data_IF_414670042928
#
_entry.id   IF_414670042928
#
_cell.length_a   1.000
_cell.length_b   1.000
_cell.length_c   1.000
_cell.angle_alpha   90.00
_cell.angle_beta   90.00
_cell.angle_gamma   90.00
#
_symmetry.space_group_name_H-M   'P 1'
#
loop_
_entity.id
_entity.type
_entity.pdbx_description
1 polymer ?
#
# COMPACT_ATOMS: atom_id res chain seq x y z
N UNK A 1 14.05 1.25 -51.33
CA UNK A 1 14.87 0.16 -50.23
C UNK A 1 14.08 0.63 -48.62
N UNK A 2 12.68 0.20 -48.49
CA UNK A 2 12.62 0.53 -46.63
C UNK A 2 12.53 -1.31 -46.38
N UNK A 3 13.35 -1.23 -45.47
CA UNK A 3 13.42 -2.51 -44.85
C UNK A 3 12.16 -2.31 -43.70
N UNK A 4 10.98 -2.85 -43.46
CA UNK A 4 9.96 -3.30 -42.76
C UNK A 4 10.95 -4.04 -41.65
N UNK A 5 11.32 -3.62 -40.15
CA UNK A 5 11.93 -3.99 -38.75
C UNK A 5 10.39 -5.21 -38.31
N UNK A 6 10.17 -6.15 -38.99
CA UNK A 6 8.90 -6.99 -38.14
C UNK A 6 9.29 -7.27 -37.05
N UNK A 7 9.08 -6.30 -36.05
CA UNK A 7 9.81 -7.04 -34.32
C UNK A 7 8.12 -7.99 -34.24
N UNK A 8 8.69 -9.88 -34.15
CA UNK A 8 7.85 -10.72 -34.03
C UNK A 8 8.16 -10.69 -32.49
N UNK A 9 7.11 -9.92 -31.76
CA UNK A 9 6.45 -10.14 -30.45
C UNK A 9 6.09 -11.81 -30.53
N UNK A 10 6.38 -12.91 -29.67
CA UNK A 10 6.67 -14.35 -28.93
C UNK A 10 5.40 -14.05 -28.47
N UNK A 11 4.28 -14.54 -28.98
CA UNK A 11 2.82 -14.38 -27.72
C UNK A 11 3.36 -15.42 -26.46
N UNK A 12 3.19 -15.42 -25.45
CA UNK A 12 3.09 -16.37 -24.69
C UNK A 12 2.72 -17.81 -25.13
N UNK A 13 3.06 -18.94 -25.02
CA UNK A 13 2.81 -20.20 -24.95
C UNK A 13 2.06 -20.51 -23.97
N UNK A 14 0.31 -21.10 -24.57
CA UNK A 14 -0.42 -21.49 -23.51
C UNK A 14 -0.20 -22.94 -22.95
N UNK A 15 -0.48 -23.79 -22.06
CA UNK A 15 -0.49 -24.69 -21.22
C UNK A 15 -1.56 -25.24 -21.77
N UNK A 16 -1.30 -26.31 -22.23
CA UNK A 16 -3.02 -27.01 -22.92
C UNK A 16 -3.68 -27.63 -21.78
N UNK A 17 -3.55 -27.85 -21.05
CA UNK A 17 -3.81 -29.01 -19.94
C UNK A 17 -4.32 -28.33 -18.17
N UNK A 18 -4.19 -27.29 -17.97
CA UNK A 18 -4.16 -26.56 -16.83
C UNK A 18 -6.10 -25.92 -16.73
N UNK A 19 -6.67 -26.43 -15.81
CA UNK A 19 -7.70 -25.71 -15.47
C UNK A 19 -7.59 -24.41 -15.13
N UNK A 20 -7.93 -23.35 -15.85
CA UNK A 20 -8.25 -22.48 -16.36
C UNK A 20 -9.64 -21.39 -14.28
N UNK A 21 -8.64 -20.96 -13.86
CA UNK A 21 -9.07 -20.54 -12.74
C UNK A 21 -9.72 -18.49 -12.77
N UNK A 22 -10.93 -18.72 -12.28
CA UNK A 22 -11.55 -17.23 -12.50
C UNK A 22 -10.75 -15.57 -11.73
N UNK A 23 -10.66 -15.01 -12.26
CA UNK A 23 -10.44 -14.00 -11.65
C UNK A 23 -10.95 -13.49 -10.32
N UNK A 24 -10.75 -12.78 -9.31
CA UNK A 24 -11.39 -12.84 -8.19
C UNK A 24 -11.85 -11.22 -8.86
N UNK A 25 -13.42 -10.85 -7.99
CA UNK A 25 -14.10 -9.41 -8.44
C UNK A 25 -12.78 -8.76 -8.55
N UNK A 26 -12.64 -8.12 -7.38
CA UNK A 26 -11.67 -6.90 -7.26
C UNK A 26 -10.17 -7.04 -8.11
N UNK A 27 -9.66 -8.35 -8.59
CA UNK A 27 -8.54 -8.54 -9.65
C UNK A 27 -9.26 -7.94 -10.48
N UNK A 28 -10.24 -8.16 -11.28
CA UNK A 28 -10.92 -7.58 -12.33
C UNK A 28 -10.92 -5.97 -12.13
N UNK A 29 -11.57 -5.68 -11.03
CA UNK A 29 -11.71 -4.38 -10.88
C UNK A 29 -10.03 -3.58 -11.05
N UNK A 30 -9.12 -3.43 -10.64
CA UNK A 30 -7.83 -3.41 -10.56
C UNK A 30 -6.79 -3.48 -12.24
N UNK A 31 -7.74 -4.36 -12.75
CA UNK A 31 -7.48 -4.48 -14.45
C UNK A 31 -7.98 -3.92 -15.60
N UNK A 32 -8.94 -3.17 -15.26
CA UNK A 32 -9.92 -2.43 -15.86
C UNK A 32 -9.40 -1.34 -16.90
N UNK A 33 -10.19 -0.87 -18.10
CA UNK A 33 -9.65 0.47 -18.54
C UNK A 33 -9.55 1.39 -18.06
N UNK A 34 -11.06 1.79 -17.30
CA UNK A 34 -10.85 2.62 -15.82
C UNK A 34 -9.81 2.65 -14.71
N UNK A 35 -9.27 1.55 -14.04
CA UNK A 35 -8.19 1.19 -13.38
C UNK A 35 -6.82 0.16 -13.11
N UNK A 36 -6.19 0.68 -13.43
CA UNK A 36 -5.31 -0.35 -13.18
C UNK A 36 -3.51 -0.04 -12.01
N UNK A 37 -3.79 -0.43 -11.52
CA UNK A 37 -2.61 -0.07 -10.05
C UNK A 37 -1.33 -1.14 -10.10
N UNK A 38 -0.47 -0.75 -9.56
CA UNK A 38 0.63 -1.57 -9.55
C UNK A 38 1.80 -1.67 -8.18
N UNK A 39 2.07 -2.02 -7.41
CA UNK A 39 3.20 -1.85 -6.75
C UNK A 39 3.86 -2.27 -6.76
N UNK A 40 4.85 -1.29 -6.04
CA UNK A 40 6.60 -1.41 -6.49
C UNK A 40 7.07 -1.82 -4.50
N UNK A 41 7.72 -2.81 -4.17
CA UNK A 41 8.28 -3.41 -3.32
C UNK A 41 9.70 -3.15 -3.65
N UNK A 42 10.19 -2.84 -2.48
CA UNK A 42 11.69 -2.09 -2.58
C UNK A 42 12.16 -2.83 -1.23
N UNK A 43 13.25 -3.49 -1.98
CA UNK A 43 14.60 -4.00 -0.62
C UNK A 43 15.63 -3.71 -1.01
N UNK A 44 16.56 -2.51 -0.15
CA UNK A 44 17.40 -2.63 -0.17
C UNK A 44 18.51 -3.29 0.12
N UNK A 45 19.56 -3.36 -0.29
CA UNK A 45 20.56 -4.67 -0.34
C UNK A 45 21.96 -3.75 0.67
N UNK A 46 22.86 -4.42 1.51
CA UNK A 46 23.53 -4.20 1.89
C UNK A 46 25.07 -3.91 1.12
N UNK A 47 24.83 -4.88 0.45
CA UNK A 47 25.79 -5.25 -1.05
C UNK A 47 25.00 -5.13 -2.06
N UNK A 48 25.77 -4.96 -3.46
CA UNK A 48 24.97 -5.28 -5.07
C UNK A 48 24.78 -6.70 -4.75
N UNK A 49 23.57 -6.82 -5.31
CA UNK A 49 23.09 -7.87 -5.50
C UNK A 49 23.32 -8.47 -7.01
N UNK A 50 24.29 -9.78 -6.87
CA UNK A 50 24.77 -11.20 -7.77
C UNK A 50 23.20 -11.13 -8.76
N UNK A 51 22.88 -10.82 -9.70
CA UNK A 51 22.11 -10.81 -10.76
C UNK A 51 21.90 -12.44 -11.23
N UNK A 52 23.27 -13.04 -10.98
CA UNK A 52 23.37 -14.20 -11.93
C UNK A 52 22.43 -15.39 -10.88
N UNK A 53 22.24 -15.36 -9.47
CA UNK A 53 21.41 -16.29 -8.98
C UNK A 53 19.74 -15.46 -9.00
N UNK A 54 19.24 -14.53 -9.89
CA UNK A 54 17.97 -13.95 -10.02
C UNK A 54 16.63 -14.96 -10.98
N UNK A 55 17.19 -16.07 -11.71
CA UNK A 55 16.62 -16.44 -12.86
C UNK A 55 16.69 -17.64 -11.84
N UNK A 56 16.97 -17.99 -10.99
CA UNK A 56 17.02 -19.70 -10.21
C UNK A 56 16.17 -19.11 -9.15
N UNK A 57 16.15 -18.52 -8.86
CA UNK A 57 16.04 -17.77 -7.26
C UNK A 57 14.29 -17.59 -7.86
N UNK A 58 13.76 -17.00 -9.19
CA UNK A 58 12.43 -16.78 -9.60
C UNK A 58 11.83 -18.24 -9.76
N UNK A 59 12.53 -19.11 -10.82
CA UNK A 59 11.98 -20.14 -11.38
C UNK A 59 11.61 -21.11 -9.96
N UNK A 60 12.87 -21.31 -9.08
CA UNK A 60 12.70 -22.35 -7.76
C UNK A 60 11.85 -21.70 -6.70
N UNK A 61 12.15 -20.63 -6.29
CA UNK A 61 11.39 -19.81 -5.21
C UNK A 61 10.39 -19.09 -5.53
N UNK A 62 10.12 -18.21 -6.58
CA UNK A 62 8.62 -17.29 -6.29
C UNK A 62 8.21 -17.59 -7.10
N UNK A 63 7.96 -18.46 -8.38
CA UNK A 63 6.98 -18.68 -9.19
C UNK A 63 6.47 -19.60 -8.71
N UNK A 64 6.87 -20.75 -7.40
CA UNK A 64 5.54 -21.91 -7.24
C UNK A 64 5.20 -21.12 -5.96
N UNK A 65 5.17 -19.86 -5.43
CA UNK A 65 4.55 -19.40 -4.36
C UNK A 65 3.09 -19.49 -4.81
N UNK A 66 3.03 -19.40 -6.07
CA UNK A 66 1.06 -18.78 -6.69
C UNK A 66 1.24 -19.11 -8.34
N UNK A 67 0.57 -19.88 -8.71
CA UNK A 67 0.38 -20.34 -9.99
C UNK A 67 -0.05 -18.89 -11.05
N UNK A 68 -0.80 -18.09 -10.17
CA UNK A 68 -0.83 -16.25 -10.92
C UNK A 68 0.59 -16.08 -11.41
N UNK A 69 1.84 -16.41 -10.92
CA UNK A 69 2.95 -15.78 -11.13
C UNK A 69 2.79 -16.43 -12.00
N UNK A 70 2.72 -17.60 -12.62
CA UNK A 70 3.05 -17.98 -14.25
C UNK A 70 1.73 -17.67 -14.67
N UNK A 71 0.76 -16.96 -14.87
CA UNK A 71 -0.75 -17.38 -15.49
C UNK A 71 -0.77 -15.60 -15.83
N UNK A 72 -1.33 -15.35 -17.36
CA UNK A 72 -2.22 -13.91 -17.83
C UNK A 72 -3.18 -14.08 -17.77
N UNK A 73 -4.41 -12.81 -17.59
CA UNK A 73 -5.21 -13.04 -17.56
C UNK A 73 -6.06 -13.20 -19.25
N UNK A 74 -7.29 -14.00 -19.62
CA UNK A 74 -7.90 -14.36 -20.98
C UNK A 74 -9.22 -14.04 -20.43
N UNK A 75 -9.51 -13.54 -21.10
CA UNK A 75 -11.48 -13.73 -21.46
C UNK A 75 -11.90 -14.95 -22.03
N UNK A 76 -12.71 -15.89 -21.41
CA UNK A 76 -13.64 -16.96 -22.30
C UNK A 76 -14.68 -16.26 -23.06
N UNK A 77 -15.07 -16.86 -23.65
CA UNK A 77 -16.35 -17.15 -24.63
C UNK A 77 -18.01 -16.32 -24.05
N UNK A 78 -17.62 -16.22 -22.52
CA UNK A 78 -18.96 -15.87 -22.28
C UNK A 78 -18.62 -14.21 -21.50
N UNK A 79 -17.64 -13.79 -21.42
CA UNK A 79 -16.79 -12.58 -21.19
C UNK A 79 -16.39 -12.70 -19.61
N UNK A 80 -16.40 -13.91 -19.06
CA UNK A 80 -15.67 -13.99 -17.71
C UNK A 80 -14.36 -14.00 -18.17
N UNK A 81 -13.24 -13.12 -16.90
CA UNK A 81 -11.95 -12.97 -17.01
C UNK A 81 -11.07 -14.08 -16.25
N UNK A 82 -10.59 -15.25 -16.47
CA UNK A 82 -9.85 -16.05 -16.09
C UNK A 82 -8.38 -16.06 -16.23
N UNK A 83 -7.98 -16.55 -14.70
CA UNK A 83 -6.20 -17.16 -15.21
C UNK A 83 -5.73 -18.28 -15.85
N UNK A 84 -5.14 -17.39 -16.84
CA UNK A 84 -4.90 -18.93 -17.77
C UNK A 84 -3.18 -19.07 -17.73
N UNK A 85 -2.19 -20.41 -17.36
CA UNK A 85 -1.10 -20.71 -17.44
C UNK A 85 -0.47 -20.68 -18.58
N UNK A 86 0.94 -20.09 -18.23
CA UNK A 86 1.61 -20.04 -19.37
C UNK A 86 3.01 -20.51 -19.41
N UNK A 87 3.93 -20.46 -20.10
CA UNK A 87 5.53 -20.78 -19.86
C UNK A 87 5.78 -19.55 -19.51
N UNK A 88 6.77 -19.26 -18.99
CA UNK A 88 7.17 -17.50 -18.34
C UNK A 88 8.69 -18.18 -18.92
N UNK A 89 8.77 -16.70 -20.02
CA UNK A 89 10.44 -16.72 -20.09
C UNK A 89 10.93 -15.39 -19.28
N UNK A 90 11.64 -16.22 -18.00
CA UNK A 90 11.84 -14.90 -16.76
C UNK A 90 12.79 -14.21 -17.00
N UNK A 91 13.95 -14.25 -18.59
CA UNK A 91 14.45 -12.90 -19.14
C UNK A 91 13.50 -11.68 -19.52
N UNK A 92 12.53 -11.94 -20.39
CA UNK A 92 11.15 -10.72 -20.48
C UNK A 92 11.35 -9.82 -18.71
N UNK A 93 10.85 -10.57 -18.20
CA UNK A 93 10.60 -9.92 -16.72
C UNK A 93 11.25 -9.55 -15.64
N UNK A 94 12.82 -9.78 -16.21
CA UNK A 94 14.19 -9.12 -15.03
C UNK A 94 14.87 -7.72 -16.14
N UNK A 95 14.97 -6.87 -15.07
CA UNK A 95 15.33 -5.81 -15.87
C UNK A 95 16.51 -5.56 -14.66
N UNK A 96 17.74 -4.80 -15.53
CA UNK A 96 19.35 -4.51 -14.91
C UNK A 96 19.62 -3.22 -15.47
N UNK A 97 19.14 -2.10 -15.09
CA UNK A 97 19.21 -0.86 -15.80
C UNK A 97 21.27 -0.81 -15.72
N UNK A 98 21.62 -0.14 -16.74
CA UNK A 98 23.41 0.19 -16.58
C UNK A 98 22.76 2.07 -16.05
N UNK A 99 24.13 2.15 -15.36
CA UNK A 99 24.13 3.36 -14.90
C UNK A 99 25.76 4.05 -15.54
N UNK A 100 26.11 4.88 -15.54
CA UNK A 100 27.44 5.53 -15.43
C UNK A 100 28.06 5.41 -14.11
N UNK A 101 29.70 4.84 -14.40
CA UNK A 101 30.33 4.17 -12.98
C UNK A 101 31.09 5.51 -12.25
N UNK A 102 31.71 5.80 -11.60
CA UNK A 102 32.44 7.12 -11.09
C UNK A 102 31.29 8.11 -10.83
N UNK A 103 29.71 8.03 -10.35
CA UNK A 103 29.38 9.64 -9.51
C UNK A 103 29.26 9.29 -8.85
N UNK A 104 29.11 10.66 -8.25
CA UNK A 104 28.82 11.27 -6.74
C UNK A 104 27.86 10.69 -6.18
N UNK A 105 27.65 10.25 -4.83
CA UNK A 105 26.66 9.43 -4.48
C UNK A 105 25.18 10.15 -4.63
N UNK A 106 25.43 11.54 -4.46
CA UNK A 106 24.30 12.69 -4.80
C UNK A 106 23.66 12.27 -6.45
N UNK A 107 24.63 12.13 -7.08
CA UNK A 107 23.98 11.69 -8.49
C UNK A 107 23.79 10.61 -8.40
N UNK A 108 23.96 9.20 -7.76
CA UNK A 108 23.33 7.86 -7.46
C UNK A 108 21.89 8.09 -7.22
N UNK A 109 21.77 8.91 -6.15
CA UNK A 109 20.45 9.32 -5.98
C UNK A 109 19.63 9.61 -6.53
N UNK A 110 19.73 10.44 -7.36
CA UNK A 110 19.13 11.04 -8.48
C UNK A 110 18.72 10.06 -9.70
N UNK A 111 19.76 9.47 -10.14
CA UNK A 111 19.59 8.53 -11.09
C UNK A 111 18.60 7.58 -10.56
N UNK A 112 18.98 6.95 -9.31
CA UNK A 112 17.64 6.07 -8.83
C UNK A 112 16.15 6.32 -8.84
N UNK A 113 16.03 7.80 -7.92
CA UNK A 113 15.17 8.42 -8.24
C UNK A 113 14.32 8.62 -9.51
N UNK A 114 14.88 8.91 -10.51
CA UNK A 114 14.59 8.94 -11.50
C UNK A 114 14.17 7.59 -12.25
N UNK A 115 15.04 6.58 -12.27
CA UNK A 115 14.35 4.98 -12.92
C UNK A 115 13.50 4.82 -11.82
N UNK A 116 12.96 5.36 -10.68
CA UNK A 116 12.08 4.53 -9.80
C UNK A 116 10.54 5.54 -10.12
N UNK A 117 10.51 6.66 -10.61
CA UNK A 117 9.98 7.75 -11.36
C UNK A 117 9.49 7.01 -12.67
N UNK A 118 10.53 6.39 -13.54
CA UNK A 118 10.26 6.06 -14.74
C UNK A 118 9.12 4.77 -14.25
N UNK A 119 9.81 3.38 -14.09
CA UNK A 119 9.48 2.76 -13.51
C UNK A 119 7.48 2.44 -12.89
N UNK A 120 7.35 3.37 -12.03
CA UNK A 120 6.20 3.67 -11.22
C UNK A 120 4.97 4.31 -12.71
N UNK A 121 5.44 5.28 -13.44
CA UNK A 121 4.65 5.53 -14.42
C UNK A 121 4.36 4.83 -15.62
N UNK A 122 4.89 3.46 -15.68
CA UNK A 122 4.76 2.26 -16.72
C UNK A 122 3.88 1.26 -16.39
N UNK A 123 3.03 1.11 -16.60
CA UNK A 123 1.74 0.08 -16.81
C UNK A 123 2.52 -1.13 -16.70
N UNK A 124 1.77 -2.34 -16.43
CA UNK A 124 2.39 -3.85 -16.66
C UNK A 124 2.23 -4.02 -17.98
N UNK A 125 3.20 -5.10 -18.97
CA UNK A 125 2.48 -5.44 -19.91
C UNK A 125 1.29 -6.95 -19.74
N UNK A 126 0.17 -6.67 -20.74
CA UNK A 126 -0.85 -7.17 -20.31
C UNK A 126 -0.55 -9.12 -20.69
N UNK A 127 0.49 -9.14 -22.10
CA UNK A 127 0.20 -10.32 -22.62
C UNK A 127 1.57 -11.30 -22.24
N UNK A 128 2.34 -10.96 -20.98
CA UNK A 128 2.84 -11.87 -19.49
C UNK A 128 2.57 -11.66 -18.38
N UNK A 129 2.81 -12.87 -17.58
CA UNK A 129 2.86 -12.67 -16.09
C UNK A 129 2.86 -11.12 -15.27
N UNK A 130 1.70 -10.51 -14.81
CA UNK A 130 2.11 -9.76 -14.47
C UNK A 130 2.99 -8.82 -13.11
N UNK A 131 4.08 -9.16 -13.62
CA UNK A 131 5.15 -8.71 -12.60
C UNK A 131 6.29 -8.79 -13.40
N UNK A 132 7.09 -7.44 -12.77
CA UNK A 132 8.67 -7.34 -13.31
C UNK A 132 9.48 -7.28 -12.04
N UNK A 133 10.47 -8.00 -12.03
CA UNK A 133 11.98 -7.76 -11.15
C UNK A 133 12.97 -6.70 -11.90
N UNK A 134 13.16 -5.81 -10.44
CA UNK A 134 14.38 -5.10 -11.44
C UNK A 134 15.63 -4.86 -10.50
N UNK A 135 16.70 -5.05 -10.88
CA UNK A 135 18.12 -5.20 -9.72
C UNK A 135 18.61 -4.29 -10.34
N UNK A 136 19.12 -3.47 -9.13
CA UNK A 136 19.46 -1.97 -9.77
C UNK A 136 20.87 -1.76 -8.54
N UNK A 137 21.68 -1.91 -9.01
CA UNK A 137 23.29 -1.93 -8.33
C UNK A 137 24.14 -0.60 -8.31
N UNK A 138 23.13 0.52 -7.79
CA UNK A 138 23.65 1.97 -7.85
C UNK A 138 24.16 1.82 -6.18
N UNK A 139 25.06 2.76 -5.92
CA UNK A 139 24.96 2.45 -4.34
C UNK A 139 24.79 4.14 -4.29
N UNK A 140 23.60 4.40 -3.91
CA UNK A 140 22.82 5.08 -3.44
C UNK A 140 23.61 5.86 -1.60
N UNK A 141 22.88 6.88 -1.18
CA UNK A 141 23.40 7.21 -0.11
C UNK A 141 22.36 6.17 0.89
N UNK A 142 21.57 5.70 0.57
CA UNK A 142 20.14 4.59 1.46
C UNK A 142 20.92 3.22 1.12
N UNK A 143 21.56 2.17 0.19
CA UNK A 143 21.85 0.92 -0.62
C UNK A 143 22.93 1.31 -1.21
N UNK A 144 23.47 0.03 -0.77
CA UNK A 144 24.64 -0.67 -2.05
C UNK A 144 23.92 -0.95 -3.30
N UNK A 145 22.83 -1.63 -3.37
CA UNK A 145 21.88 -2.49 -4.22
C UNK A 145 20.52 -2.42 -4.27
N UNK A 146 19.56 -2.38 -4.91
CA UNK A 146 18.19 -2.28 -4.67
C UNK A 146 17.61 -3.60 -5.34
N UNK A 147 16.82 -4.41 -4.94
CA UNK A 147 16.21 -4.95 -5.95
C UNK A 147 14.41 -4.65 -5.88
N UNK A 148 13.76 -4.16 -6.47
CA UNK A 148 12.55 -4.03 -6.81
C UNK A 148 11.72 -5.05 -7.51
N UNK A 149 10.44 -5.30 -7.00
CA UNK A 149 9.38 -6.32 -7.65
C UNK A 149 8.05 -5.42 -7.68
N UNK A 150 8.06 -5.06 -9.13
CA UNK A 150 6.29 -4.01 -9.74
C UNK A 150 5.98 -5.30 -10.04
N UNK A 151 4.81 -5.22 -9.21
CA UNK A 151 3.70 -6.67 -9.02
C UNK A 151 2.03 -5.77 -9.45
N UNK A 152 1.43 -6.22 -9.94
CA UNK A 152 0.08 -5.91 -10.39
C UNK A 152 -0.48 -5.80 -9.38
N UNK A 153 -1.59 -5.59 -8.52
CA UNK A 153 -2.67 -5.54 -7.68
C UNK A 153 -3.89 -6.69 -8.44
N UNK A 154 -4.13 -6.76 -8.97
CA UNK A 154 -4.44 -8.00 -9.77
C UNK A 154 -4.32 -9.60 -9.22
N UNK A 155 -3.12 -9.42 -8.52
CA UNK A 155 -2.24 -10.96 -8.23
C UNK A 155 -2.71 -10.85 -6.89
N UNK A 156 -2.86 -10.04 -6.14
CA UNK A 156 -3.31 -10.28 -5.09
C UNK A 156 -3.15 -8.50 -4.39
N UNK A 157 -3.46 -8.42 -2.91
CA UNK A 157 -3.22 -7.07 -2.30
C UNK A 157 -1.93 -7.46 -1.69
N UNK A 158 -1.80 -6.13 -0.81
CA UNK A 158 -1.02 -5.47 -0.05
C UNK A 158 -0.07 -6.65 0.71
N UNK A 159 -1.36 -7.33 1.49
CA UNK A 159 -0.87 -8.61 2.60
C UNK A 159 -0.43 -9.52 1.60
N UNK A 160 -0.90 -10.13 0.89
CA UNK A 160 -1.15 -11.30 -0.30
C UNK A 160 0.31 -11.42 -1.23
N UNK A 161 0.80 -9.68 -1.54
CA UNK A 161 1.46 -9.80 -2.45
C UNK A 161 3.22 -9.51 -1.45
N UNK A 162 3.04 -8.82 -0.58
CA UNK A 162 4.10 -8.94 0.97
C UNK A 162 4.33 -10.31 1.58
N UNK A 163 3.42 -10.85 1.73
CA UNK A 163 3.73 -12.61 1.56
C UNK A 163 4.76 -13.14 1.03
N UNK A 164 4.10 -13.21 -0.73
CA UNK A 164 5.20 -13.59 -1.60
C UNK A 164 6.29 -13.00 -1.80
N UNK A 165 6.66 -11.86 -1.28
CA UNK A 165 8.13 -11.39 -0.98
C UNK A 165 8.84 -11.85 0.13
N UNK A 166 7.74 -11.78 1.34
CA UNK A 166 8.63 -12.71 2.70
C UNK A 166 8.75 -13.87 2.60
N UNK A 167 7.96 -14.77 1.54
CA UNK A 167 8.23 -15.69 1.49
C UNK A 167 9.48 -16.74 0.17
N UNK A 168 10.13 -15.15 0.02
CA UNK A 168 11.14 -15.22 -1.30
C UNK A 168 12.68 -15.17 -0.35
N UNK A 169 12.70 -14.67 1.14
CA UNK A 169 13.70 -14.16 2.30
C UNK A 169 13.81 -15.04 3.19
N UNK A 170 15.05 -15.26 3.93
CA UNK A 170 15.34 -15.79 4.95
C UNK A 170 15.96 -15.24 5.87
N UNK A 171 15.79 -15.78 7.20
CA UNK A 171 16.36 -14.91 8.41
C UNK A 171 17.69 -14.70 8.18
N UNK A 172 18.54 -13.64 8.60
CA UNK A 172 20.02 -13.45 8.51
C UNK A 172 20.69 -14.01 9.31
N UNK A 173 20.13 -14.26 10.06
CA UNK A 173 21.05 -14.87 11.92
C UNK A 173 20.77 -16.59 11.64
N UNK A 174 19.85 -16.73 11.59
CA UNK A 174 18.98 -18.21 11.51
C UNK A 174 18.52 -18.58 10.48
N UNK A 175 18.80 -19.42 9.03
CA UNK A 175 17.97 -19.06 7.69
C UNK A 175 16.94 -20.37 8.05
N UNK A 176 17.34 -21.55 8.88
CA UNK A 176 16.03 -22.53 9.33
C UNK A 176 15.07 -22.34 9.73
N UNK A 177 14.90 -20.94 11.11
CA UNK A 177 14.36 -20.90 11.63
C UNK A 177 12.84 -19.49 10.35
N UNK A 178 11.51 -19.36 10.71
CA UNK A 178 10.55 -18.72 9.84
C UNK A 178 10.89 -17.27 10.49
N UNK A 179 10.25 -16.40 9.73
CA UNK A 179 10.36 -15.27 10.08
C UNK A 179 9.35 -14.81 11.64
N UNK A 180 10.12 -14.37 12.06
CA UNK A 180 8.55 -13.16 13.22
C UNK A 180 8.07 -12.11 12.84
N UNK A 181 7.05 -11.85 13.52
CA UNK A 181 6.30 -10.48 13.43
C UNK A 181 5.35 -10.01 14.68
N UNK A 182 5.42 -8.70 15.00
CA UNK A 182 4.97 -8.16 15.93
C UNK A 182 3.52 -8.92 16.46
N UNK A 183 3.41 -9.04 17.23
CA UNK A 183 2.17 -9.45 17.91
C UNK A 183 1.10 -8.92 18.26
N UNK A 184 -0.45 -8.78 17.99
CA UNK A 184 -1.29 -7.68 19.03
C UNK A 184 -1.95 -8.30 19.75
N UNK A 185 -0.87 -8.49 21.09
CA UNK A 185 -1.60 -9.18 22.39
C UNK A 185 -2.62 -7.49 22.73
N UNK A 186 -3.82 -7.92 22.40
CA UNK A 186 -4.94 -6.94 22.64
C UNK A 186 -5.49 -7.75 24.34
N UNK A 187 -5.64 -7.08 25.56
CA UNK A 187 -5.96 -7.32 26.62
C UNK A 187 -7.39 -6.95 26.28
N UNK A 188 -8.72 -8.16 25.74
CA UNK A 188 -9.39 -8.23 26.29
C UNK A 188 -9.97 -9.64 26.33
N UNK A 189 -9.88 -10.11 27.26
CA UNK A 189 -10.97 -11.10 27.78
C UNK A 189 -12.45 -10.85 27.07
N UNK A 190 -13.24 -10.68 26.36
CA UNK A 190 -14.37 -11.62 25.97
C UNK A 190 -14.87 -12.30 26.74
N UNK A 191 -15.82 -11.68 28.10
CA UNK A 191 -16.31 -12.23 29.07
C UNK A 191 -17.84 -13.03 28.11
N UNK A 192 -17.31 -13.90 28.33
CA UNK A 192 -19.12 -14.84 27.48
C UNK A 192 -19.44 -14.68 28.63
N UNK A 193 -20.36 -13.77 28.11
CA UNK A 193 -21.52 -12.90 28.82
C UNK A 193 -23.11 -14.05 28.86
N UNK A 194 -23.28 -15.13 29.69
CA UNK A 194 -24.56 -15.66 29.20
C UNK A 194 -25.99 -14.74 28.83
N UNK A 195 -26.43 -15.36 28.39
CA UNK A 195 -28.14 -15.76 27.95
C UNK A 195 -29.00 -15.53 29.01
N UNK A 196 -29.40 -14.30 29.35
CA UNK A 196 -30.37 -13.59 29.61
C UNK A 196 -29.98 -12.23 30.41
N UNK A 197 -30.31 -11.28 29.61
CA UNK A 197 -29.61 -9.21 29.77
C UNK A 197 -30.06 -8.97 28.64
N UNK A 198 -31.11 -9.01 27.73
CA UNK A 198 -32.13 -8.19 26.96
C UNK A 198 -32.24 -7.20 26.80
N UNK A 199 -32.86 -6.39 27.79
CA UNK A 199 -33.47 -5.52 28.48
C UNK A 199 -33.18 -4.00 28.63
N UNK A 200 -31.94 -4.16 28.72
CA UNK A 200 -31.48 -2.66 29.41
C UNK A 200 -30.59 -1.91 27.94
N UNK A 201 -31.03 -2.02 26.87
CA UNK A 201 -30.07 -2.07 25.56
C UNK A 201 -30.81 -0.94 24.99
N UNK A 202 -31.04 0.37 25.11
CA UNK A 202 -31.62 1.49 24.74
C UNK A 202 -31.49 2.68 24.85
N UNK A 203 -30.02 3.59 24.74
CA UNK A 203 -30.03 3.95 23.63
C UNK A 203 -28.66 4.25 23.10
N UNK A 204 -27.74 3.58 23.40
CA UNK A 204 -26.31 3.84 22.91
C UNK A 204 -26.36 2.26 21.55
N UNK A 205 -26.89 1.83 21.74
CA UNK A 205 -26.94 0.91 20.46
C UNK A 205 -27.47 1.53 19.13
N UNK A 206 -28.34 2.21 19.36
CA UNK A 206 -29.51 3.00 18.55
C UNK A 206 -28.79 3.60 17.97
N UNK A 207 -27.71 4.94 18.78
CA UNK A 207 -26.81 5.62 18.20
C UNK A 207 -25.86 5.70 17.48
N UNK A 208 -25.41 4.14 18.09
CA UNK A 208 -24.30 3.53 17.34
C UNK A 208 -24.85 3.04 15.65
N UNK A 209 -25.57 2.60 15.17
CA UNK A 209 -26.48 1.99 14.29
C UNK A 209 -26.73 3.38 13.14
N UNK A 210 -27.12 4.47 13.88
CA UNK A 210 -28.17 5.85 13.60
C UNK A 210 -26.24 6.25 12.79
N UNK A 211 -25.17 6.28 13.91
CA UNK A 211 -23.62 6.52 13.04
C UNK A 211 -23.12 5.67 12.36
N UNK A 212 -23.73 4.58 12.63
CA UNK A 212 -23.23 4.02 11.07
C UNK A 212 -23.78 4.18 9.90
N UNK A 213 -24.75 4.13 9.94
CA UNK A 213 -25.64 4.83 8.48
C UNK A 213 -25.90 6.10 7.93
N UNK A 214 -24.89 6.88 9.14
CA UNK A 214 -24.27 8.79 8.73
C UNK A 214 -23.29 8.30 8.38
N UNK A 215 -22.07 7.56 8.78
CA UNK A 215 -20.61 7.44 8.67
C UNK A 215 -20.86 6.69 7.13
N UNK A 216 -21.13 5.54 6.83
CA UNK A 216 -21.28 4.88 5.69
C UNK A 216 -22.09 6.09 4.48
N UNK A 217 -23.60 6.89 4.90
CA UNK A 217 -23.60 7.90 4.14
C UNK A 217 -22.78 8.89 3.96
N UNK A 218 -22.31 9.12 4.52
CA UNK A 218 -21.37 10.55 4.22
C UNK A 218 -20.19 9.93 3.62
N UNK A 219 -19.64 8.53 3.69
CA UNK A 219 -18.34 8.00 2.68
C UNK A 219 -18.82 7.86 1.42
N UNK A 220 -20.20 7.33 1.36
CA UNK A 220 -20.80 6.80 0.31
C UNK A 220 -20.90 8.45 -0.72
N UNK A 221 -21.61 9.37 0.06
CA UNK A 221 -21.77 10.57 -0.64
C UNK A 221 -20.13 11.55 -1.01
N UNK A 222 -19.22 10.94 -0.75
CA UNK A 222 -18.09 11.40 -0.54
C UNK A 222 -17.41 10.54 -1.47
N UNK A 223 -17.74 9.53 -1.66
CA UNK A 223 -17.27 8.86 -2.98
C UNK A 223 -17.95 8.76 -4.33
N UNK A 224 -19.32 9.36 -4.20
CA UNK A 224 -20.57 9.54 -5.44
C UNK A 224 -20.69 10.55 -5.84
N UNK A 225 -20.27 12.16 -4.92
CA UNK A 225 -20.90 13.30 -4.81
C UNK A 225 -19.69 13.88 -5.26
N UNK A 226 -19.38 14.10 -3.57
CA UNK A 226 -18.46 15.44 -3.00
C UNK A 226 -16.93 14.97 -3.39
N UNK A 227 -16.12 15.81 -4.40
CA UNK A 227 -15.02 15.80 -4.50
C UNK A 227 -14.40 16.54 -3.29
N UNK A 228 -12.93 16.42 -2.81
CA UNK A 228 -12.26 17.14 -1.40
C UNK A 228 -11.98 18.60 -2.59
N UNK A 229 -11.48 19.42 -1.89
CA UNK A 229 -11.10 21.28 -2.69
C UNK A 229 -9.89 20.40 -3.29
N UNK A 230 -9.42 21.45 -3.61
CA UNK A 230 -8.37 22.06 -4.54
C UNK A 230 -7.21 22.05 -3.60
N UNK A 231 -6.01 21.50 -2.92
CA UNK A 231 -5.15 21.77 -2.26
C UNK A 231 -3.51 21.46 -2.92
N UNK A 232 -2.51 22.12 -2.45
CA UNK A 232 -1.39 21.96 -2.57
C UNK A 232 -0.89 20.38 -2.59
N UNK A 233 -1.90 19.61 -2.08
CA UNK A 233 -1.54 18.04 -2.13
C UNK A 233 -2.34 17.55 -2.69
N UNK A 234 -3.94 17.97 -3.42
CA UNK A 234 -4.82 17.35 -4.57
C UNK A 234 -4.58 18.40 -5.90
N UNK A 235 -4.31 18.20 -6.81
CA UNK A 235 -4.40 18.65 -8.28
C UNK A 235 -5.84 18.66 -8.53
N UNK A 236 -6.46 17.85 -8.91
CA UNK A 236 -7.80 17.19 -9.18
C UNK A 236 -7.86 16.94 -10.69
N UNK A 237 -6.45 16.64 -10.85
CA UNK A 237 -6.38 16.07 -12.28
C UNK A 237 -5.87 14.91 -12.21
N UNK A 238 -4.90 14.35 -11.49
CA UNK A 238 -4.10 13.13 -11.71
C UNK A 238 -5.31 12.23 -12.23
N UNK A 239 -4.15 12.00 -13.07
CA UNK A 239 -4.32 10.35 -14.03
C UNK A 239 -3.16 9.31 -13.55
N UNK A 240 -3.56 8.23 -13.58
CA UNK A 240 -3.16 6.60 -13.53
C UNK A 240 -1.74 6.74 -14.05
N UNK A 241 -0.80 6.04 -13.67
CA UNK A 241 0.07 6.11 -14.05
C UNK A 241 0.90 7.13 -14.24
N UNK A 242 1.08 9.10 -13.81
CA UNK A 242 1.42 10.29 -13.76
C UNK A 242 2.86 9.44 -12.82
N UNK A 243 3.90 10.37 -13.64
CA UNK A 243 5.11 10.92 -12.92
C UNK A 243 5.20 10.85 -11.49
N UNK A 244 5.63 9.91 -10.64
CA UNK A 244 5.67 10.11 -9.41
C UNK A 244 6.90 9.97 -8.52
N UNK A 245 7.25 11.17 -8.07
CA UNK A 245 8.49 11.48 -6.95
C UNK A 245 8.36 10.49 -5.58
N UNK A 246 9.52 9.31 -5.58
CA UNK A 246 8.85 8.98 -4.59
C UNK A 246 10.43 8.74 -3.54
N UNK A 247 10.09 9.30 -1.89
CA UNK A 247 10.55 9.76 -0.87
C UNK A 247 10.69 8.81 -0.05
N UNK A 248 11.67 8.77 1.13
CA UNK A 248 11.45 8.10 1.95
C UNK A 248 12.05 8.57 3.60
N UNK A 249 10.93 8.43 4.48
CA UNK A 249 11.32 9.20 6.19
C UNK A 249 11.57 7.33 6.48
N UNK A 250 12.22 7.69 7.59
CA UNK A 250 12.35 6.86 8.67
C UNK A 250 12.22 7.20 9.84
N UNK A 251 11.98 6.37 10.51
CA UNK A 251 11.35 6.77 12.08
C UNK A 251 11.49 5.35 13.26
N UNK A 252 12.06 6.07 13.82
CA UNK A 252 12.26 4.99 15.16
C UNK A 252 11.12 4.26 16.19
N UNK A 253 10.89 2.94 15.67
CA UNK A 253 10.05 2.16 16.54
C UNK A 253 9.63 2.22 18.04
N UNK A 254 10.70 2.17 18.56
CA UNK A 254 10.81 2.24 20.07
C UNK A 254 10.15 3.53 20.66
N UNK A 255 10.81 5.19 19.74
CA UNK A 255 10.22 6.49 19.73
C UNK A 255 8.79 6.42 19.90
N UNK A 256 8.26 5.77 18.78
CA UNK A 256 7.16 5.48 18.32
C UNK A 256 5.77 4.64 19.37
N UNK A 257 6.66 3.74 20.16
CA UNK A 257 5.95 2.83 21.52
C UNK A 257 6.07 4.09 22.48
N UNK A 258 6.87 4.57 22.18
CA UNK A 258 6.87 5.93 23.98
C UNK A 258 6.09 6.70 23.76
N UNK A 259 5.93 7.26 22.55
CA UNK A 259 4.23 8.04 22.48
C UNK A 259 3.30 7.17 22.72
N UNK A 260 3.08 5.84 22.11
CA UNK A 260 1.88 4.83 22.40
C UNK A 260 1.81 5.16 24.14
N UNK A 261 2.70 4.59 24.46
CA UNK A 261 2.40 4.59 25.63
C UNK A 261 1.99 5.98 26.81
N UNK A 262 2.25 7.21 25.91
CA UNK A 262 1.10 8.45 26.87
C UNK A 262 0.10 8.59 26.01
N UNK A 263 -0.12 8.03 24.92
CA UNK A 263 -1.75 8.48 24.35
C UNK A 263 -2.61 7.27 24.49
N UNK A 264 -2.25 5.87 24.95
CA UNK A 264 -2.99 5.20 25.33
C UNK A 264 -3.63 4.02 23.80
N UNK A 265 -2.80 4.40 22.46
CA UNK A 265 -3.43 3.76 21.01
C UNK A 265 -2.98 2.85 20.77
N UNK A 266 -3.10 2.80 19.73
CA UNK A 266 -2.36 1.77 18.49
C UNK A 266 -1.25 2.76 18.00
N UNK A 267 -0.09 1.87 17.42
CA UNK A 267 0.76 2.18 16.79
C UNK A 267 0.48 3.10 15.18
N UNK A 268 -0.60 2.49 14.36
CA UNK A 268 -1.13 2.78 13.25
C UNK A 268 -2.10 4.33 13.32
N UNK A 269 -2.90 4.35 14.49
CA UNK A 269 -3.63 5.41 15.18
C UNK A 269 -2.50 6.64 14.80
N UNK A 270 -1.81 6.25 15.81
CA UNK A 270 -0.51 7.44 15.90
C UNK A 270 0.12 7.98 14.48
N UNK A 271 1.04 6.89 13.94
CA UNK A 271 1.44 7.36 12.77
C UNK A 271 0.49 8.27 11.79
N UNK A 272 -0.76 7.60 11.41
CA UNK A 272 -1.88 8.24 10.91
C UNK A 272 -1.90 10.17 11.24
N UNK A 273 -2.06 9.83 12.51
CA UNK A 273 -2.38 11.36 13.30
C UNK A 273 -0.92 12.07 12.80
N UNK A 274 0.59 11.88 13.06
CA UNK A 274 1.78 12.22 12.55
C UNK A 274 1.43 12.58 11.01
N UNK A 275 1.02 11.62 10.38
CA UNK A 275 1.51 11.89 8.67
C UNK A 275 0.07 12.73 8.66
N UNK A 276 -1.28 13.39 9.45
CA UNK A 276 -1.70 14.36 8.94
C UNK A 276 -1.59 15.21 9.49
N UNK A 277 -0.71 15.57 10.38
CA UNK A 277 -0.04 16.71 11.20
C UNK A 277 0.59 17.53 9.76
N UNK A 278 2.01 16.68 9.16
CA UNK A 278 2.86 17.16 8.64
C UNK A 278 1.88 17.40 7.23
N UNK A 279 1.30 16.73 7.09
CA UNK A 279 0.73 16.92 5.67
C UNK A 279 -0.21 18.62 5.50
N UNK A 280 -0.87 18.29 7.15
CA UNK A 280 -1.14 19.90 7.14
C UNK A 280 -0.42 21.27 7.15
N UNK A 281 0.79 21.03 7.75
CA UNK A 281 1.90 21.56 8.29
C UNK A 281 2.44 21.88 6.53
N UNK A 282 2.57 21.40 5.77
CA UNK A 282 3.01 21.36 4.66
C UNK A 282 2.01 22.08 3.50
N UNK A 283 0.76 22.02 3.54
CA UNK A 283 0.01 22.75 3.27
C UNK A 283 -0.32 24.24 3.90
N UNK A 284 -0.10 24.51 5.20
CA UNK A 284 -0.39 25.83 5.48
C UNK A 284 1.11 26.31 5.41
N UNK A 285 2.30 25.77 4.78
CA UNK A 285 3.32 26.70 4.64
C UNK A 285 3.47 26.54 2.93
N UNK A 286 2.79 26.05 1.97
CA UNK A 286 2.93 25.95 0.64
C UNK A 286 1.36 27.17 0.51
N UNK A 287 0.44 27.17 1.30
CA UNK A 287 -0.42 28.10 1.16
C UNK A 287 -1.47 28.07 2.39
N UNK A 288 -1.15 29.29 3.03
CA UNK A 288 -1.81 29.87 4.54
C UNK A 288 -3.19 29.26 4.23
N UNK A 289 -4.28 29.99 3.35
CA UNK A 289 -5.30 29.36 3.24
C UNK A 289 -6.11 28.10 2.99
N UNK A 290 -5.03 27.14 2.98
CA UNK A 290 -4.94 25.72 2.50
C UNK A 290 -4.94 24.74 3.81
N UNK A 291 -4.77 25.42 4.78
CA UNK A 291 -4.73 24.32 5.84
C UNK A 291 -5.48 23.93 6.93
N UNK A 292 -7.18 24.64 6.17
CA UNK A 292 -8.42 24.38 6.82
C UNK A 292 -9.58 23.36 5.81
N UNK A 293 -8.88 24.01 4.36
CA UNK A 293 -9.64 23.54 3.56
C UNK A 293 -9.94 21.30 3.51
N UNK A 294 -10.99 21.04 3.13
CA UNK A 294 -11.74 19.70 3.45
C UNK A 294 -10.66 18.46 2.45
N UNK A 295 -9.97 18.41 3.46
CA UNK A 295 -9.04 17.19 2.71
C UNK A 295 -9.39 15.59 3.54
N UNK A 296 -8.96 14.67 2.71
CA UNK A 296 -9.75 12.92 2.92
C UNK A 296 -9.14 12.59 2.49
N UNK A 297 -7.66 11.51 3.56
CA UNK A 297 -7.16 10.59 3.86
C UNK A 297 -8.06 9.21 3.03
N UNK A 298 -7.81 8.66 2.09
CA UNK A 298 -8.20 7.15 1.85
C UNK A 298 -7.38 6.22 2.73
N UNK A 299 -7.65 5.41 4.14
CA UNK A 299 -6.68 4.47 4.46
C UNK A 299 -7.64 3.34 3.88
N UNK A 300 -6.41 2.51 3.61
CA UNK A 300 -6.50 1.18 3.22
C UNK A 300 -6.02 0.25 4.18
N UNK A 301 -7.37 -0.98 4.74
CA UNK A 301 -7.76 -1.80 5.68
C UNK A 301 -7.49 -2.88 5.00
N UNK A 302 -6.49 -4.01 6.18
CA UNK A 302 -6.59 -5.37 5.58
C UNK A 302 -7.98 -6.18 6.17
N UNK A 303 -8.92 -6.42 5.48
CA UNK A 303 -10.09 -7.12 6.25
C UNK A 303 -10.19 -8.43 6.39
N UNK A 304 -8.84 -9.14 6.56
CA UNK A 304 -8.39 -10.66 7.11
C UNK A 304 -8.90 -9.95 8.72
N UNK A 305 -9.79 -11.50 9.66
CA UNK A 305 -9.68 -11.07 11.14
C UNK A 305 -8.62 -12.40 11.62
N UNK A 306 -7.32 -11.90 11.36
CA UNK A 306 -6.35 -12.38 12.19
C UNK A 306 -5.42 -11.08 12.78
N UNK A 307 -5.06 -12.10 14.21
CA UNK A 307 -4.08 -11.55 15.06
C UNK A 307 -3.09 -11.14 14.84
N UNK A 308 -2.33 -12.21 14.21
CA UNK A 308 -1.45 -12.52 13.33
C UNK A 308 -0.92 -12.40 11.92
N UNK A 309 0.21 -12.21 11.74
CA UNK A 309 0.64 -12.39 10.69
C UNK A 309 0.23 -13.66 9.76
N UNK A 310 0.25 -13.98 8.70
CA UNK A 310 -0.45 -15.13 8.32
C UNK A 310 0.54 -15.72 7.08
N UNK A 311 0.85 -16.86 7.04
CA UNK A 311 1.82 -17.07 5.91
C UNK A 311 1.36 -17.36 4.28
N UNK A 312 1.72 -17.89 3.63
CA UNK A 312 0.82 -18.39 2.19
C UNK A 312 0.54 -19.72 2.41
N UNK A 313 1.14 -20.37 3.38
CA UNK A 313 0.70 -21.43 3.29
C UNK A 313 -0.54 -21.54 3.86
N UNK A 314 -0.38 -21.38 4.91
CA UNK A 314 -1.51 -20.73 5.86
C UNK A 314 -3.05 -20.31 4.84
N UNK A 315 -2.86 -19.29 4.09
CA UNK A 315 -3.79 -18.99 3.59
C UNK A 315 -4.32 -19.45 2.63
N UNK A 316 -3.30 -20.38 2.14
CA UNK A 316 -4.03 -21.40 0.87
C UNK A 316 -4.61 -22.54 1.56
N UNK A 317 -4.14 -23.25 2.93
CA UNK A 317 -4.47 -24.49 3.42
C UNK A 317 -6.29 -23.95 3.98
N UNK A 318 -6.61 -22.78 4.09
CA UNK A 318 -7.42 -22.13 5.54
C UNK A 318 -8.43 -22.55 4.15
N UNK A 319 -9.72 -22.56 4.97
CA UNK A 319 -11.18 -23.04 4.58
C UNK A 319 -11.67 -22.56 3.43
N UNK A 320 -11.39 -20.94 3.44
CA UNK A 320 -11.91 -19.73 3.01
C UNK A 320 -10.92 -19.41 2.01
N UNK A 321 -9.87 -20.15 1.32
CA UNK A 321 -9.00 -19.79 0.43
C UNK A 321 -8.75 -18.10 0.44
N UNK A 322 -8.07 -17.89 1.64
CA UNK A 322 -7.83 -16.28 2.08
C UNK A 322 -6.45 -15.75 1.13
N UNK A 323 -5.96 -16.18 0.00
CA UNK A 323 -5.27 -15.60 -0.72
C UNK A 323 -5.34 -14.65 -1.81
N UNK A 324 -5.62 -13.12 -2.03
CA UNK A 324 -5.78 -12.83 -3.44
C UNK A 324 -5.97 -11.19 -2.13
N UNK A 325 -7.15 -10.42 -2.96
CA UNK A 325 -7.67 -9.17 -2.35
C UNK A 325 -8.52 -9.42 -1.34
N UNK A 326 -8.10 -8.82 0.17
CA UNK A 326 -8.59 -8.68 0.73
C UNK A 326 -8.96 -7.78 2.17
N UNK A 327 -8.83 -6.19 1.20
CA UNK A 327 -8.77 -5.07 1.75
C UNK A 327 -10.07 -3.96 1.79
N UNK A 328 -10.33 -3.25 2.09
CA UNK A 328 -11.16 -2.15 1.88
C UNK A 328 -10.68 -0.65 2.34
N UNK A 329 -11.50 0.26 1.80
CA UNK A 329 -11.20 1.73 2.09
C UNK A 329 -11.82 2.48 2.69
N UNK A 330 -11.20 3.41 3.58
CA UNK A 330 -11.96 4.68 4.68
C UNK A 330 -11.81 5.40 4.38
N UNK A 331 -12.55 6.82 4.49
CA UNK A 331 -12.49 7.95 4.06
C UNK A 331 -12.12 8.04 5.48
N UNK A 332 -11.33 8.79 5.76
CA UNK A 332 -10.61 9.24 7.34
C UNK A 332 -10.36 10.99 6.54
N UNK A 333 -11.21 11.74 7.23
CA UNK A 333 -11.48 13.49 7.25
C UNK A 333 -9.89 13.60 8.33
N UNK A 334 -9.17 14.91 7.49
CA UNK A 334 -8.08 14.82 8.46
C UNK A 334 -8.81 16.35 9.48
N UNK A 335 -8.36 16.37 10.58
CA UNK A 335 -8.45 16.91 10.86
C UNK A 335 -7.92 18.52 10.80
N UNK A 336 -8.91 19.52 10.79
CA UNK A 336 -7.96 21.09 10.52
C UNK A 336 -6.85 21.39 11.04
N UNK A 337 -6.24 22.34 10.81
CA UNK A 337 -4.91 22.56 11.66
C UNK A 337 -5.10 24.29 11.58
N UNK A 338 -6.20 24.91 12.60
CA UNK A 338 -6.03 25.93 12.91
C UNK A 338 -5.17 26.51 14.18
N UNK A 339 -4.19 27.69 13.73
CA UNK A 339 -2.95 28.06 14.93
C UNK A 339 -3.58 28.34 16.09
N UNK A 340 -4.99 28.79 16.88
CA UNK A 340 -5.60 28.50 17.97
C UNK A 340 -6.08 27.12 18.64
N UNK A 341 -6.02 26.12 17.73
CA UNK A 341 -6.80 25.11 18.37
C UNK A 341 -6.01 24.07 18.94
N UNK A 342 -4.96 24.15 18.10
CA UNK A 342 -3.71 22.60 19.20
C UNK A 342 -2.57 23.40 19.65
N UNK A 343 -2.57 23.78 20.80
CA UNK A 343 -0.91 23.99 21.04
C UNK A 343 -0.36 23.10 21.87
N UNK A 344 -0.55 21.56 21.85
CA UNK A 344 -0.21 20.62 21.80
C UNK A 344 -0.25 19.74 20.75
N UNK A 345 0.60 19.53 19.60
CA UNK A 345 0.47 18.46 18.78
C UNK A 345 0.12 16.88 19.03
N UNK A 346 -0.14 16.38 20.58
CA UNK A 346 -0.81 15.52 21.08
C UNK A 346 -2.56 15.72 20.78
N UNK A 347 -2.97 16.65 21.27
CA UNK A 347 -4.43 17.07 20.86
C UNK A 347 -4.80 16.78 19.42
N UNK A 348 -4.14 17.27 18.40
CA UNK A 348 -4.37 16.85 17.05
C UNK A 348 -4.17 15.30 16.72
N UNK A 349 -3.02 14.57 17.07
CA UNK A 349 -3.38 13.11 17.66
C UNK A 349 -4.45 12.81 17.90
N UNK A 350 -4.72 13.03 18.88
CA UNK A 350 -5.74 12.50 19.28
C UNK A 350 -7.62 12.41 18.97
N UNK A 351 -7.34 14.04 18.32
CA UNK A 351 -8.79 14.02 17.47
C UNK A 351 -8.58 13.07 15.88
N UNK A 352 -7.72 13.57 15.88
CA UNK A 352 -7.32 12.42 14.42
C UNK A 352 -7.32 10.97 14.58
N UNK A 353 -7.04 10.06 15.61
CA UNK A 353 -7.38 8.66 16.42
C UNK A 353 -9.34 8.50 16.60
N UNK A 354 -9.57 9.28 16.90
CA UNK A 354 -11.03 9.88 17.47
C UNK A 354 -11.52 9.41 15.95
N UNK A 355 -11.74 10.18 15.31
CA UNK A 355 -11.81 9.64 13.59
C UNK A 355 -11.56 8.67 13.19
N UNK A 356 -10.98 8.31 13.42
CA UNK A 356 -9.92 6.91 12.91
C UNK A 356 -10.76 5.45 13.67
N UNK A 357 -11.18 5.58 14.86
CA UNK A 357 -11.73 4.49 15.98
C UNK A 357 -13.07 4.52 15.55
N UNK A 358 -13.80 5.86 15.32
CA UNK A 358 -14.85 5.94 15.33
C UNK A 358 -15.50 5.13 14.03
N UNK A 359 -14.55 5.55 12.20
CA UNK A 359 -15.15 5.13 11.48
C UNK A 359 -14.71 3.37 11.38
N UNK A 360 -13.37 2.89 11.93
CA UNK A 360 -12.77 1.14 11.60
C UNK A 360 -14.41 0.58 12.35
N UNK A 361 -15.31 0.46 13.91
CA UNK A 361 -16.23 0.07 13.93
C UNK A 361 -17.67 0.64 13.57
N UNK A 362 -17.57 1.34 12.67
CA UNK A 362 -18.78 1.71 11.72
C UNK A 362 -19.00 0.64 10.57
N UNK A 363 -20.27 0.19 10.50
CA UNK A 363 -20.64 -1.02 9.39
C UNK A 363 -20.49 -0.12 8.00
N UNK A 364 -19.95 1.08 8.23
CA UNK A 364 -19.69 1.37 6.79
C UNK A 364 -18.95 0.74 5.51
N UNK A 365 -17.87 0.24 6.64
CA UNK A 365 -16.95 -0.64 5.67
C UNK A 365 -17.77 -1.81 5.13
N UNK A 366 -18.38 -2.53 5.48
CA UNK A 366 -19.52 -3.49 5.46
C UNK A 366 -20.21 -3.10 4.02
N UNK A 367 -21.23 -2.10 4.36
CA UNK A 367 -22.02 -1.80 3.69
C UNK A 367 -21.16 -1.13 2.44
N UNK A 368 -20.15 -0.70 1.94
CA UNK A 368 -19.15 -0.08 0.81
C UNK A 368 -19.21 -1.57 -0.18
N UNK A 369 -18.44 -2.31 0.94
CA UNK A 369 -18.14 -3.80 0.17
C UNK A 369 -19.30 -4.21 -0.80
N UNK A 370 -20.52 -4.56 -0.16
CA UNK A 370 -21.74 -4.82 -0.70
C UNK A 370 -22.15 -3.72 -1.72
N UNK A 371 -21.98 -2.28 -1.58
CA UNK A 371 -22.47 -1.51 -2.74
C UNK A 371 -22.43 -2.00 -4.28
N UNK A 372 -20.59 -1.94 -3.95
CA UNK A 372 -19.63 -2.28 -5.07
C UNK A 372 -19.95 -3.37 -5.75
N UNK A 373 -20.42 -4.62 -4.71
CA UNK A 373 -20.78 -6.03 -5.18
C UNK A 373 -22.05 -6.06 -6.19
N UNK A 374 -22.90 -5.41 -5.80
CA UNK A 374 -24.17 -4.66 -6.42
C UNK A 374 -24.35 -4.06 -8.11
N UNK A 375 -23.04 -3.11 -7.69
CA UNK A 375 -22.51 -2.22 -9.49
C UNK A 375 -22.12 -3.33 -10.12
N UNK A 376 -21.07 -4.29 -9.23
CA UNK A 376 -20.63 -5.54 -10.92
C UNK A 376 -21.58 -6.28 -11.44
N UNK A 377 -22.31 -6.56 -10.01
CA UNK A 377 -23.71 -7.46 -10.45
C UNK A 377 -24.55 -7.10 -11.29
N UNK A 378 -24.86 -5.88 -11.16
CA UNK A 378 -26.08 -4.88 -12.50
C UNK A 378 -24.99 -4.55 -13.37
N UNK A 379 -23.91 -4.15 -13.29
CA UNK A 379 -23.52 -3.32 -14.93
C UNK A 379 -22.35 -3.56 -14.99
N UNK A 380 -21.79 -4.80 -14.67
CA UNK A 380 -20.00 -5.24 -14.79
C UNK A 380 -19.02 -5.08 -14.19
N UNK A 381 -17.79 -5.16 -14.18
CA UNK A 381 -16.43 -5.01 -13.27
C UNK A 381 -16.11 -3.82 -13.67
N UNK A 382 -15.80 -3.38 -15.10
CA UNK A 382 -15.79 -2.49 -15.43
C UNK A 382 -16.29 -0.89 -14.64
N UNK A 383 -17.83 -1.15 -14.71
CA UNK A 383 -18.51 -0.28 -13.99
C UNK A 383 -18.18 -0.08 -12.23
N UNK A 384 -17.96 -1.39 -11.66
CA UNK A 384 -16.97 -1.36 -10.18
C UNK A 384 -15.97 -0.52 -10.50
N UNK A 385 -15.10 -1.37 -11.32
CA UNK A 385 -13.67 0.03 -11.31
C UNK A 385 -13.75 1.47 -11.58
N UNK A 386 -14.67 1.84 -12.43
CA UNK A 386 -14.76 3.70 -12.65
C UNK A 386 -15.35 4.15 -11.28
N UNK A 387 -16.68 3.16 -10.64
CA UNK A 387 -16.88 3.79 -8.97
C UNK A 387 -15.46 3.88 -7.55
N UNK A 388 -14.24 2.77 -8.03
CA UNK A 388 -13.14 2.97 -7.15
C UNK A 388 -12.61 3.97 -7.78
N UNK A 389 -12.30 4.14 -9.05
CA UNK A 389 -11.33 5.13 -9.18
C UNK A 389 -12.17 6.69 -8.91
N UNK A 390 -13.26 7.12 -9.09
CA UNK A 390 -14.06 8.17 -9.02
C UNK A 390 -13.34 8.14 -7.22
N UNK A 391 -13.79 7.01 -6.71
CA UNK A 391 -13.83 7.01 -4.90
C UNK A 391 -12.53 7.71 -4.55
N UNK A 392 -11.26 7.47 -5.63
CA UNK A 392 -9.61 7.64 -5.24
C UNK A 392 -9.69 8.97 -5.39
N UNK A 393 -10.00 9.67 -7.05
CA UNK A 393 -9.75 11.00 -7.61
C UNK A 393 -10.38 11.78 -6.93
N UNK A 394 -11.64 11.69 -5.80
CA UNK A 394 -12.23 12.93 -4.98
C UNK A 394 -11.82 12.92 -3.68
N UNK A 395 -11.09 11.88 -3.38
CA UNK A 395 -10.21 12.50 -1.95
C UNK A 395 -8.82 13.08 -2.32
N UNK A 396 -8.52 13.58 -1.11
CA UNK A 396 -6.84 14.45 -1.08
C UNK A 396 -5.46 12.84 -1.48
N UNK A 397 -5.74 12.16 -0.60
CA UNK A 397 -4.50 11.11 -0.68
C UNK A 397 -5.03 9.99 -0.27
N UNK A 398 -3.87 8.57 -1.01
CA UNK A 398 -4.45 7.45 -0.58
C UNK A 398 -2.88 7.43 0.91
N UNK A 399 -3.59 5.98 1.79
CA UNK A 399 -2.57 6.14 3.11
C UNK A 399 -2.68 4.19 2.80
N UNK A 400 -1.41 3.65 2.73
CA UNK A 400 -1.90 2.00 3.16
C UNK A 400 0.00 1.58 4.12
N UNK A 401 -0.53 0.56 4.95
CA UNK A 401 0.44 0.42 6.09
C UNK A 401 0.38 -1.26 5.97
N UNK A 402 1.43 -1.88 6.29
CA UNK A 402 2.32 -2.93 6.24
C UNK A 402 3.35 -3.25 7.48
N UNK A 403 2.91 -4.65 7.92
CA UNK A 403 3.95 -5.06 9.36
C UNK A 403 4.68 -6.08 8.57
N UNK A 404 6.16 -5.78 8.54
CA UNK A 404 7.06 -6.71 8.19
C UNK A 404 7.72 -7.30 9.73
N UNK A 405 8.75 -7.83 8.52
CA UNK A 405 9.74 -9.06 10.32
C UNK A 405 10.83 -8.33 11.01
N UNK A 406 10.21 -9.00 12.24
CA UNK A 406 11.35 -7.94 13.57
C UNK A 406 12.97 -8.54 13.06
N UNK A 407 13.18 -9.75 12.39
CA UNK A 407 14.24 -9.74 12.08
C UNK A 407 15.24 -9.26 10.71
N UNK A 408 16.39 -8.96 10.53
CA UNK A 408 16.93 -8.59 9.09
C UNK A 408 16.87 -10.12 8.23
N UNK A 409 16.38 -9.90 6.84
CA UNK A 409 16.51 -10.43 6.44
C UNK A 409 17.19 -11.04 5.16
N UNK A 410 17.70 -11.65 4.44
CA UNK A 410 18.60 -12.27 3.16
C UNK A 410 17.55 -12.59 1.88
N UNK A 411 17.95 -11.91 0.82
CA UNK A 411 17.26 -12.33 -0.04
C UNK A 411 18.70 -13.35 -0.79
N UNK A 412 18.30 -14.47 -1.63
CA UNK A 412 19.34 -15.25 -1.90
C UNK A 412 21.08 -15.02 -1.66
N UNK A 413 20.69 -14.94 -0.05
CA UNK A 413 21.81 -14.63 0.86
C UNK A 413 22.59 -13.61 0.78
N UNK A 414 21.74 -12.14 0.05
CA UNK A 414 22.01 -10.97 0.41
C UNK A 414 21.07 -10.04 1.03
N UNK A 415 22.12 -9.52 2.62
CA UNK A 415 21.49 -8.88 3.72
C UNK A 415 20.61 -7.72 2.84
N UNK A 416 19.16 -7.98 3.61
CA UNK A 416 18.65 -6.96 3.28
C UNK A 416 17.92 -5.72 4.38
N UNK A 417 18.90 -4.43 4.36
CA UNK A 417 18.80 -3.24 5.51
C UNK A 417 17.27 -2.89 5.26
N UNK A 418 16.84 -3.01 4.46
CA UNK A 418 15.81 -2.02 4.15
C UNK A 418 14.42 -2.28 3.67
N UNK A 419 13.13 -2.24 3.92
CA UNK A 419 12.35 -2.66 3.26
C UNK A 419 11.30 -1.41 3.02
N UNK A 420 10.59 -1.44 1.90
CA UNK A 420 9.33 -0.34 1.66
C UNK A 420 8.68 -1.09 0.86
N UNK A 421 7.25 -0.10 0.45
CA UNK A 421 6.59 -0.41 -1.34
C UNK A 421 5.95 0.82 -1.42
N UNK A 422 5.52 0.92 -2.87
CA UNK A 422 4.94 2.50 -3.19
C UNK A 422 3.83 1.62 -3.99
N UNK A 423 2.54 2.26 -3.62
CA UNK A 423 1.17 2.11 -5.04
C UNK A 423 1.34 3.58 -5.81
N UNK A 424 1.37 2.67 -7.11
CA UNK A 424 1.32 3.42 -8.65
C UNK A 424 0.16 3.34 -9.89
N UNK A 425 0.26 4.02 -10.08
CA UNK A 425 -1.39 3.98 -10.94
C UNK A 425 -2.36 3.96 -10.46
N UNK A 426 -2.48 4.70 -9.24
CA UNK A 426 -3.85 5.71 -9.00
C UNK A 426 -4.00 6.35 -9.04
N UNK A 427 -5.13 7.51 -9.50
CA UNK A 427 -5.40 8.84 -9.75
C UNK A 427 -5.26 9.84 -8.59
N UNK A 428 -4.14 10.12 -7.83
CA UNK A 428 -3.91 10.47 -6.60
C UNK A 428 -2.66 11.23 -6.75
N UNK A 429 -2.51 12.98 -6.07
CA UNK A 429 -1.14 13.48 -6.52
C UNK A 429 -0.08 13.11 -5.01
N UNK A 430 -0.99 12.16 -4.06
CA UNK A 430 0.04 12.05 -2.96
C UNK A 430 -0.76 10.81 -2.46
N UNK A 431 0.39 9.84 -2.48
CA UNK A 431 -0.30 8.56 -1.57
C UNK A 431 1.26 8.53 -0.68
N UNK A 432 0.86 8.06 0.83
CA UNK A 432 1.66 7.60 1.25
C UNK A 432 1.54 6.02 1.96
N UNK A 433 2.74 5.81 2.42
CA UNK A 433 2.70 4.48 2.33
C UNK A 433 3.68 3.76 3.70
N UNK A 434 3.31 2.74 4.95
CA UNK A 434 4.06 2.98 5.99
C UNK A 434 4.45 1.26 5.80
N UNK A 435 5.69 1.37 6.31
CA UNK A 435 6.34 -0.27 6.46
C UNK A 435 7.00 -0.15 7.78
N UNK A 436 6.93 -1.09 8.29
CA UNK A 436 7.77 -1.40 9.88
C UNK A 436 8.67 -2.77 9.33
N UNK A 437 9.96 -2.77 9.56
CA UNK A 437 10.80 -3.58 9.67
C UNK A 437 11.93 -3.74 10.11
N UNK A 438 12.63 -4.38 10.86
CA UNK A 438 13.24 -4.69 12.19
C UNK A 438 12.71 -3.39 13.39
N UNK A 439 13.36 -2.71 13.64
CA UNK A 439 13.39 -1.76 14.90
C UNK A 439 12.81 -0.04 13.94
N UNK A 440 13.06 -0.28 12.76
CA UNK A 440 12.67 0.93 12.00
C UNK A 440 11.10 1.05 10.94
N UNK A 441 10.08 2.11 11.01
CA UNK A 441 9.06 2.35 10.10
C UNK A 441 9.53 3.14 9.41
N UNK A 442 9.37 2.44 8.03
CA UNK A 442 9.57 3.92 6.83
C UNK A 442 8.49 4.14 6.29
N UNK A 443 8.42 5.42 6.24
CA UNK A 443 7.43 6.07 5.31
C UNK A 443 7.51 6.22 3.67
N UNK A 444 6.82 5.50 3.21
CA UNK A 444 7.07 5.89 1.43
C UNK A 444 5.98 7.05 1.35
N UNK A 445 6.88 7.96 0.74
CA UNK A 445 6.09 9.45 0.55
C UNK A 445 6.00 9.47 -1.49
N UNK A 446 5.08 9.31 -1.98
CA UNK A 446 4.93 9.39 -3.55
C UNK A 446 4.20 10.51 -3.62
N UNK A 447 4.89 11.63 -4.71
CA UNK A 447 4.25 12.63 -5.20
C UNK A 447 4.23 13.04 -6.26
N UNK A 448 3.20 13.55 -6.96
CA UNK A 448 3.18 13.97 -8.36
C UNK A 448 4.23 15.13 -8.87
N UNK A 449 5.06 14.49 -9.57
CA UNK A 449 6.04 14.92 -9.88
C UNK A 449 6.38 16.30 -10.56
N UNK A 450 6.44 17.72 -10.33
CA UNK A 450 6.39 19.55 -10.25
C UNK A 450 5.20 19.39 -10.36
N UNK A 451 4.38 18.66 -8.98
CA UNK A 451 2.90 19.68 -8.53
C UNK A 451 3.44 19.68 -7.04
N UNK A 452 4.11 18.76 -6.32
CA UNK A 452 4.21 18.95 -4.91
C UNK A 452 5.56 18.97 -4.76
N UNK A 453 6.16 19.30 -3.73
CA UNK A 453 7.37 19.64 -3.37
C UNK A 453 7.90 18.34 -2.29
N UNK A 454 8.41 17.59 -2.90
CA UNK A 454 8.67 16.24 -1.83
C UNK A 454 9.28 16.47 -0.92
N UNK A 455 10.61 17.30 -1.02
CA UNK A 455 11.96 17.38 -0.03
C UNK A 455 10.91 18.20 1.38
N UNK A 456 10.32 19.33 0.98
CA UNK A 456 9.32 20.15 2.07
C UNK A 456 8.12 19.46 2.84
N UNK A 457 7.78 18.33 1.65
CA UNK A 457 6.46 17.31 2.40
C UNK A 457 6.73 16.79 3.48
N UNK A 458 8.00 15.98 2.94
CA UNK A 458 8.99 15.23 3.74
C UNK A 458 9.61 15.81 5.13
N UNK A 459 9.96 16.66 5.24
CA UNK A 459 10.80 17.80 6.41
C UNK A 459 9.38 18.15 7.37
N UNK A 460 7.95 18.40 6.83
CA UNK A 460 7.19 18.69 7.17
C UNK A 460 6.58 17.47 8.20
N UNK A 461 6.69 15.90 7.82
CA UNK A 461 6.17 14.70 8.56
C UNK A 461 7.70 15.04 9.56
N UNK A 462 8.64 14.49 8.85
CA UNK A 462 9.98 14.42 10.05
C UNK A 462 9.33 15.65 11.77
N UNK A 463 9.59 17.05 11.29
CA UNK A 463 9.31 17.81 11.69
C UNK A 463 7.79 17.53 13.02
N UNK A 464 6.73 17.19 12.11
CA UNK A 464 5.71 16.46 12.73
C UNK A 464 5.42 15.55 13.98
N UNK A 465 6.74 14.33 13.62
CA UNK A 465 7.00 13.28 14.42
C UNK A 465 7.95 13.82 15.09
N UNK A 466 8.97 14.95 15.45
CA UNK A 466 9.76 14.91 16.63
C UNK A 466 9.08 16.32 17.57
N UNK A 467 8.20 17.00 17.11
CA UNK A 467 6.69 18.12 17.90
C UNK A 467 6.19 16.94 18.58
N UNK A 468 5.45 15.51 18.16
CA UNK A 468 4.89 14.81 18.70
C UNK A 468 5.95 14.11 20.07
N UNK A 469 7.03 13.21 19.28
CA UNK A 469 7.79 12.70 20.45
C UNK A 469 8.54 13.57 21.53
N UNK A 470 8.73 15.15 21.34
CA UNK A 470 8.62 15.90 22.16
C UNK A 470 8.05 16.39 23.33
N UNK A 471 6.41 16.47 23.19
CA UNK A 471 5.71 16.28 23.44
C UNK A 471 4.94 15.29 24.47
N UNK A 472 5.17 14.53 23.88
CA UNK A 472 4.73 12.76 24.50
C UNK A 472 6.36 12.94 25.56
N UNK A 473 7.20 12.91 25.67
CA UNK A 473 8.40 12.71 26.53
C UNK A 473 8.79 14.04 27.67
N UNK A 474 8.10 14.85 27.16
CA UNK A 474 7.95 16.41 28.55
C UNK A 474 6.75 15.80 29.50
N UNK A 475 7.02 15.27 30.44
CA UNK A 475 6.55 15.59 31.58
C UNK A 475 5.89 17.12 31.81
N UNK A 476 4.77 17.05 31.85
CA UNK A 476 3.91 18.02 32.60
C UNK A 476 3.31 17.16 33.85
#
# INVERSE_FOLDING_TARGET
MKSKLQVITERAKLQENDEAEPVSPTGQYFNSKALSVCILAILETEVPFDDSCAVTQLRDVFLPINPRFSSIMITDNTGVRQWKRVEVNLQDHINVPSFPEDLSTESYDEFFDEYLTKISAHPLPQERPLWELHIVNCPTSKAAGHVIFKLHHALGDGYSLMGALLSCVKRADDPSLPLTFPSTRSSSKFKSKNSMDVISLLPQTVSAIFKGVYDFGWSFLKSTCNADDKTPIRSGKSLGFQPTKISTIELSLDQIKEIKARLGTTINDILAGIIFLGVRSYMQATDTESSSLQSTALVLLNTRNTRSYMSIEEMEKAHTKMWGNQFAFLHVAMPELVDDKYSNPLDFIYEAQKQITRLRNSPALYLTAQCLEIVRKCRGPESAAEVIYNTMNKSSFGMSNMIGPLEQVTLANHPVKGIYFMVCGTPKSLVITIMSYMQTVRIGVGVEKGFIDSQKLTSCIENAFDLTYKAATTNH
#
